data_IF_359004941940
#
_entry.id   IF_359004941940
#
_cell.length_a   1.000
_cell.length_b   1.000
_cell.length_c   1.000
_cell.angle_alpha   90.00
_cell.angle_beta   90.00
_cell.angle_gamma   90.00
#
_symmetry.space_group_name_H-M   'P 1'
#
loop_
_entity.id
_entity.type
_entity.pdbx_description
1 polymer ?
#
# COMPACT_ATOMS: atom_id res chain seq x y z
N UNK A 1 0.71 0.70 -7.21
CA UNK A 1 1.99 0.98 -6.43
C UNK A 1 3.15 0.37 -6.75
N UNK A 2 3.60 0.87 -7.09
CA UNK A 2 5.57 0.69 -7.44
C UNK A 2 6.38 0.29 -6.55
N UNK A 3 7.11 -0.86 -6.49
CA UNK A 3 7.88 -0.76 -4.91
C UNK A 3 9.40 -1.77 -5.91
N UNK A 4 10.49 -0.94 -5.43
CA UNK A 4 11.60 -1.65 -6.23
C UNK A 4 11.93 -2.76 -5.74
N UNK A 5 12.53 -4.09 -6.55
CA UNK A 5 12.46 -5.36 -6.51
C UNK A 5 14.10 -5.60 -6.42
N UNK A 6 14.30 -6.64 -5.37
CA UNK A 6 15.25 -7.44 -5.65
C UNK A 6 16.73 -6.93 -4.79
N UNK A 7 16.56 -5.79 -4.62
CA UNK A 7 18.04 -5.22 -3.31
C UNK A 7 17.59 -5.23 -2.00
N UNK A 8 18.84 -5.17 -1.25
CA UNK A 8 18.85 -4.87 -0.41
C UNK A 8 18.83 -3.23 0.29
N UNK A 9 18.00 -2.64 0.95
CA UNK A 9 17.73 -1.28 0.90
C UNK A 9 17.43 -0.74 2.04
N UNK A 10 17.10 0.70 1.74
CA UNK A 10 16.60 1.50 3.39
C UNK A 10 15.04 0.76 3.28
N UNK A 11 14.35 1.01 4.77
CA UNK A 11 12.83 0.60 4.54
C UNK A 11 12.46 1.58 3.90
N UNK A 12 12.61 2.86 4.28
CA UNK A 12 12.24 3.85 3.50
C UNK A 12 11.95 3.96 1.92
N UNK A 13 10.66 4.32 1.28
CA UNK A 13 10.45 3.91 0.11
C UNK A 13 11.21 5.62 -0.25
N UNK A 14 11.97 5.46 -1.65
CA UNK A 14 12.65 6.92 -2.00
C UNK A 14 11.66 7.20 -2.96
N UNK A 15 10.58 6.62 -3.33
CA UNK A 15 9.28 7.84 -4.57
C UNK A 15 8.54 8.35 -3.37
N UNK A 16 8.73 9.55 -4.64
CA UNK A 16 7.83 10.77 -3.53
C UNK A 16 6.70 10.87 -4.63
N UNK A 17 4.97 10.50 -3.61
CA UNK A 17 3.77 10.15 -4.03
C UNK A 17 3.01 11.44 -4.07
N UNK A 18 2.38 11.93 -5.35
CA UNK A 18 2.03 12.84 -5.75
C UNK A 18 2.98 14.17 -5.91
N UNK A 19 2.46 15.63 -6.38
CA UNK A 19 3.18 16.73 -6.86
C UNK A 19 2.77 17.82 -5.98
N UNK A 20 3.60 18.79 -6.19
CA UNK A 20 3.02 19.85 -5.54
C UNK A 20 1.91 20.39 -5.61
N UNK A 21 0.72 20.45 -7.09
CA UNK A 21 -0.70 20.58 -6.87
C UNK A 21 -1.40 19.83 -6.32
N UNK A 22 -1.22 18.56 -6.51
CA UNK A 22 -1.68 17.15 -6.33
C UNK A 22 -1.63 16.62 -5.74
N UNK A 23 -0.94 16.42 -4.17
CA UNK A 23 -0.14 16.01 -3.19
C UNK A 23 -1.07 14.20 -3.15
N UNK A 24 -1.82 13.94 -3.65
CA UNK A 24 -2.34 12.69 -3.87
C UNK A 24 -2.08 11.95 -4.76
N UNK A 25 -1.42 10.57 -4.78
CA UNK A 25 -1.36 9.40 -5.83
C UNK A 25 -2.44 8.22 -5.63
N UNK A 26 -3.05 7.94 -6.46
CA UNK A 26 -3.88 6.83 -6.39
C UNK A 26 -3.38 5.63 -7.64
N UNK A 27 -3.27 4.13 -7.15
CA UNK A 27 -2.61 3.06 -7.79
C UNK A 27 -3.67 2.48 -7.58
N UNK A 28 -3.83 1.37 -8.77
CA UNK A 28 -4.43 0.52 -9.26
C UNK A 28 -4.02 -0.49 -9.64
N UNK A 29 -4.19 -2.07 -8.81
CA UNK A 29 -3.05 -2.88 -8.87
C UNK A 29 -4.25 -4.10 -9.10
N UNK A 30 -4.01 -4.66 -10.27
CA UNK A 30 -4.18 -6.14 -10.48
C UNK A 30 -3.53 -7.31 -10.73
N UNK A 31 -3.44 -8.59 -9.72
CA UNK A 31 -2.77 -9.83 -10.12
C UNK A 31 -3.41 -10.96 -10.03
N UNK A 32 -2.72 -11.58 -10.74
CA UNK A 32 -3.64 -12.86 -11.13
C UNK A 32 -2.91 -14.02 -9.68
N UNK A 33 -4.18 -15.08 -10.18
CA UNK A 33 -3.93 -16.27 -9.29
C UNK A 33 -2.78 -16.79 -9.31
N UNK A 34 -2.14 -17.00 -8.08
CA UNK A 34 -0.79 -17.68 -8.25
C UNK A 34 0.44 -16.48 -8.42
N UNK A 35 -0.17 -15.32 -8.34
CA UNK A 35 1.19 -14.18 -8.45
C UNK A 35 2.05 -14.63 -6.55
N UNK A 36 3.37 -13.66 -6.63
CA UNK A 36 3.53 -13.50 -5.40
C UNK A 36 2.98 -12.32 -5.30
N UNK A 37 2.47 -11.69 -4.68
CA UNK A 37 2.50 -9.75 -4.24
C UNK A 37 3.56 -9.28 -3.83
N UNK A 38 3.90 -8.40 -4.88
CA UNK A 38 5.33 -7.61 -4.85
C UNK A 38 5.19 -6.64 -3.56
N UNK A 39 4.89 -6.23 -2.55
CA UNK A 39 4.69 -5.48 -1.39
C UNK A 39 5.81 -5.51 -0.48
N UNK A 40 7.41 -5.46 -0.64
CA UNK A 40 7.87 -5.88 0.42
C UNK A 40 7.44 -4.92 1.47
N UNK A 41 8.06 -5.09 2.84
CA UNK A 41 7.90 -4.25 4.05
C UNK A 41 8.60 -3.21 3.52
N UNK A 42 8.32 -2.00 3.85
CA UNK A 42 8.36 -0.60 3.83
C UNK A 42 8.33 0.39 4.46
N UNK A 43 8.51 1.51 4.78
CA UNK A 43 7.73 3.31 5.45
C UNK A 43 8.17 4.09 4.46
N UNK A 44 6.88 4.98 4.80
CA UNK A 44 6.67 6.20 3.64
C UNK A 44 6.43 7.30 4.88
N UNK A 45 6.60 8.66 5.08
CA UNK A 45 6.47 9.97 5.27
C UNK A 45 4.59 10.04 4.96
N UNK A 46 3.98 9.74 4.00
CA UNK A 46 2.41 9.54 3.77
C UNK A 46 1.81 8.62 4.32
N UNK A 47 0.26 9.32 4.27
CA UNK A 47 -0.84 8.18 4.57
C UNK A 47 -1.19 7.33 3.74
N UNK A 48 -1.69 6.28 3.52
CA UNK A 48 -2.03 4.89 2.67
C UNK A 48 -3.17 4.65 3.03
N UNK A 49 -4.25 5.16 2.14
CA UNK A 49 -5.31 3.82 2.26
C UNK A 49 -5.60 3.04 1.32
N UNK A 50 -5.89 1.79 2.00
CA UNK A 50 -5.29 0.52 0.95
C UNK A 50 -6.82 0.11 0.98
N UNK A 51 -7.91 -0.74 -0.18
CA UNK A 51 -8.54 -1.19 -0.35
C UNK A 51 -8.63 -2.16 -1.44
N UNK A 52 -9.75 -3.18 -1.17
CA UNK A 52 -9.51 -4.54 -2.06
C UNK A 52 -10.83 -4.28 -2.85
N UNK A 53 -10.93 -4.27 -3.94
CA UNK A 53 -12.58 -4.35 -4.39
C UNK A 53 -12.09 -5.76 -5.43
N UNK A 54 -11.46 -6.73 -5.19
CA UNK A 54 -11.59 -8.30 -5.70
C UNK A 54 -10.68 -9.32 -5.15
N UNK A 55 -11.23 -10.03 -4.28
CA UNK A 55 -10.00 -10.84 -3.91
C UNK A 55 -9.92 -11.05 -2.37
N UNK A 56 -8.67 -11.44 -1.78
CA UNK A 56 -8.14 -11.13 -0.48
C UNK A 56 -7.05 -11.39 -0.40
N UNK A 57 -6.05 -10.30 0.72
CA UNK A 57 -4.71 -10.09 0.68
C UNK A 57 -4.65 -10.41 1.99
N UNK A 58 -3.52 -11.58 2.37
CA UNK A 58 -2.92 -11.07 3.95
C UNK A 58 -2.02 -9.91 3.72
N UNK A 59 -2.14 -8.79 4.88
CA UNK A 59 -1.18 -7.87 4.97
C UNK A 59 -0.75 -7.82 6.24
N UNK A 60 0.21 -6.99 6.55
CA UNK A 60 0.76 -6.73 7.74
C UNK A 60 1.18 -5.47 8.23
N UNK A 61 1.19 -4.87 9.29
CA UNK A 61 1.18 -3.32 9.79
C UNK A 61 1.96 -3.64 10.69
N UNK A 62 3.15 -3.03 11.13
CA UNK A 62 3.49 -3.14 12.10
C UNK A 62 3.79 -4.50 12.98
N UNK A 63 4.06 -5.39 12.32
CA UNK A 63 4.31 -7.18 12.58
C UNK A 63 2.75 -7.57 12.97
N UNK A 64 1.60 -6.43 12.82
CA UNK A 64 0.28 -7.42 13.03
C UNK A 64 -0.39 -7.58 11.93
N UNK A 65 -0.66 -8.84 11.21
CA UNK A 65 -1.44 -9.49 10.53
C UNK A 65 -2.76 -8.98 10.35
N UNK A 66 -3.44 -8.57 9.11
CA UNK A 66 -4.82 -8.30 8.35
C UNK A 66 -5.26 -9.04 7.65
N UNK A 67 -6.16 -9.03 7.38
CA UNK A 67 -6.74 -10.24 6.35
C UNK A 67 -7.58 -9.51 5.77
N UNK A 68 -7.45 -8.93 4.43
CA UNK A 68 -8.34 -7.92 3.72
C UNK A 68 -8.87 -8.46 2.91
N UNK A 69 -10.24 -8.40 2.94
CA UNK A 69 -11.67 -8.87 1.38
C UNK A 69 -11.83 -8.47 1.03
N UNK A 70 -12.87 -7.93 -0.65
CA UNK A 70 -12.68 -7.14 -0.94
C UNK A 70 -14.18 -6.38 0.16
N UNK A 71 -14.33 -4.87 -0.21
CA UNK A 71 -14.92 -4.24 0.19
C UNK A 71 -14.37 -3.84 1.81
N UNK A 72 -13.04 -4.23 2.11
CA UNK A 72 -12.33 -3.62 3.49
C UNK A 72 -11.09 -2.40 2.61
N UNK A 73 -10.85 -1.74 4.14
CA UNK A 73 -10.38 -0.73 3.67
C UNK A 73 -9.31 -0.39 5.00
N UNK A 74 -8.14 -0.55 4.75
CA UNK A 74 -7.28 -0.29 5.65
C UNK A 74 -6.17 1.45 5.75
N UNK A 75 -6.24 2.19 6.69
CA UNK A 75 -5.70 3.13 6.87
C UNK A 75 -4.24 3.05 7.12
N UNK A 76 -3.39 3.34 6.69
CA UNK A 76 -1.64 3.20 7.23
C UNK A 76 -1.49 4.36 7.40
N UNK A 77 -1.15 4.81 8.68
CA UNK A 77 -0.82 5.80 9.22
C UNK A 77 0.97 6.12 8.92
N UNK A 78 1.37 7.07 8.82
CA UNK A 78 2.41 7.90 8.37
C UNK A 78 3.64 6.93 9.06
N UNK A 79 4.55 6.60 8.37
CA UNK A 79 5.95 5.78 8.57
C UNK A 79 5.48 4.72 9.36
N UNK A 80 4.56 4.04 9.51
CA UNK A 80 4.40 2.43 9.49
C UNK A 80 4.97 1.22 8.45
N UNK A 81 5.43 0.80 9.40
CA UNK A 81 5.96 -0.47 8.39
C UNK A 81 5.15 -1.53 7.90
N UNK A 82 5.10 -1.39 6.77
CA UNK A 82 3.55 -2.22 6.28
C UNK A 82 4.04 -2.94 4.97
N UNK A 83 3.54 -4.35 4.19
CA UNK A 83 4.02 -5.02 3.31
C UNK A 83 2.73 -6.40 3.19
N UNK A 84 3.38 -7.55 2.30
CA UNK A 84 2.41 -8.75 1.91
C UNK A 84 3.62 -9.26 1.47
N UNK A 85 3.51 -10.75 1.93
CA UNK A 85 4.69 -11.66 1.15
C UNK A 85 3.56 -12.85 1.06
N UNK A 86 2.45 -12.66 0.90
CA UNK A 86 1.49 -13.28 0.54
C UNK A 86 1.51 -14.16 -0.77
N UNK A 87 0.79 -15.22 -1.28
CA UNK A 87 0.67 -15.76 -2.28
C UNK A 87 -0.43 -15.88 -2.53
N UNK A 88 -1.04 -15.68 -4.30
CA UNK A 88 -2.61 -15.46 -3.94
C UNK A 88 -3.29 -16.79 -4.17
N UNK A 89 -3.79 -17.34 -4.03
CA UNK A 89 -5.18 -18.08 -4.49
C UNK A 89 -6.13 -17.64 -5.20
N UNK A 90 -6.50 -16.60 -5.12
CA UNK A 90 -7.31 -16.18 -6.08
C UNK A 90 -6.86 -14.70 -6.90
N UNK A 91 -7.23 -14.38 -7.74
CA UNK A 91 -6.84 -12.86 -8.41
C UNK A 91 -7.63 -12.11 -7.26
N UNK A 92 -6.28 -10.65 -7.40
CA UNK A 92 -6.61 -9.63 -6.56
C UNK A 92 -6.19 -8.77 -7.04
N UNK A 93 -7.48 -7.51 -7.05
CA UNK A 93 -7.39 -6.10 -7.55
C UNK A 93 -7.19 -5.05 -6.24
N UNK A 94 -6.73 -4.27 -6.07
CA UNK A 94 -6.77 -3.38 -5.17
C UNK A 94 -6.50 -2.09 -5.45
N UNK A 95 -6.84 -0.91 -4.98
CA UNK A 95 -6.68 0.69 -5.30
C UNK A 95 -5.79 1.05 -3.82
N UNK A 96 -4.52 2.32 -4.09
CA UNK A 96 -4.09 2.34 -3.10
C UNK A 96 -3.79 3.93 -3.17
N UNK A 97 -4.50 5.15 -2.09
CA UNK A 97 -4.40 6.29 -2.44
C UNK A 97 -2.84 6.54 -1.36
N UNK A 98 -1.98 7.41 -1.62
CA UNK A 98 -0.96 8.09 -0.73
C UNK A 98 -1.09 9.28 -1.25
N UNK A 99 -0.88 10.18 0.14
CA UNK A 99 -0.59 11.70 0.05
C UNK A 99 -0.22 12.19 1.75
N UNK A 100 0.32 13.37 1.23
CA UNK A 100 1.01 13.71 2.41
C UNK A 100 -0.13 14.03 3.05
N UNK A 101 -0.07 14.06 4.68
CA UNK A 101 -0.71 14.03 5.86
C UNK A 101 -1.11 15.78 6.07
N UNK A 102 -0.30 16.44 5.81
CA UNK A 102 -0.11 17.94 5.33
C UNK A 102 -1.83 18.26 4.52
N UNK A 103 -1.82 17.18 3.71
CA UNK A 103 -3.13 17.85 2.96
C UNK A 103 -4.32 17.43 3.90
N UNK A 104 -4.30 17.06 4.93
CA UNK A 104 -5.80 16.52 5.26
C UNK A 104 -5.70 17.87 6.55
N UNK A 105 -4.32 18.21 7.11
CA UNK A 105 -4.67 19.28 8.03
C UNK A 105 -5.10 20.42 7.21
N UNK A 106 -4.81 20.65 5.83
CA UNK A 106 -5.07 22.03 5.06
C UNK A 106 -6.91 21.96 4.41
N UNK A 107 -7.60 20.83 5.42
CA UNK A 107 -8.42 21.07 4.67
C UNK A 107 -9.89 21.20 6.07
N UNK A 108 -9.22 22.02 6.94
CA UNK A 108 -9.51 22.02 8.47
C UNK A 108 -10.37 23.40 8.36
#
# INVERSE_FOLDING_TARGET
MEIEMGEARPLRENRKHGDFLFPVNIYETSLEKGAQVPLYYHWHPEVELFFITAGSLSFQVEGEPFLLEAGDVLLIRPNALHGSHDCLRESLRFRAAVFDYHFLAGIE
#
